data_IF_786098386811
#
_entry.id   IF_786098386811
#
_cell.length_a   1.000
_cell.length_b   1.000
_cell.length_c   1.000
_cell.angle_alpha   90.00
_cell.angle_beta   90.00
_cell.angle_gamma   90.00
#
_symmetry.space_group_name_H-M   'P 1'
#
loop_
_entity.id
_entity.type
_entity.pdbx_description
1 polymer ?
#
# COMPACT_ATOMS: atom_id res chain seq x y z
N UNK A 1 -14.91 -14.58 3.58
CA UNK A 1 -13.72 -14.37 2.79
C UNK A 1 -12.95 -15.64 1.80
N UNK A 2 -13.65 -15.82 0.50
CA UNK A 2 -12.87 -16.66 -0.33
C UNK A 2 -11.22 -16.55 -0.64
N UNK A 3 -10.32 -17.42 -0.69
CA UNK A 3 -9.41 -17.27 -1.40
C UNK A 3 -9.31 -17.67 -2.77
N UNK A 4 -9.22 -16.99 -3.49
CA UNK A 4 -9.51 -17.36 -5.22
C UNK A 4 -7.91 -17.71 -5.71
N UNK A 5 -7.42 -18.67 -5.31
CA UNK A 5 -6.33 -19.75 -5.48
C UNK A 5 -6.66 -20.99 -6.21
N UNK A 6 -6.78 -20.65 -7.16
CA UNK A 6 -7.61 -21.56 -8.44
C UNK A 6 -6.33 -21.81 -9.22
N UNK A 7 -4.87 -20.98 -9.45
CA UNK A 7 -4.48 -21.24 -10.20
C UNK A 7 -2.91 -20.63 -9.69
N UNK A 8 -2.33 -21.86 -9.68
CA UNK A 8 -0.62 -21.73 -9.67
C UNK A 8 -0.19 -20.23 -9.81
N UNK A 9 0.59 -20.05 -8.70
CA UNK A 9 0.96 -18.23 -9.04
C UNK A 9 2.11 -17.97 -9.48
N UNK A 10 2.23 -16.82 -10.37
CA UNK A 10 3.19 -16.20 -11.14
C UNK A 10 4.14 -15.05 -10.14
N UNK A 11 5.40 -15.02 -10.68
CA UNK A 11 6.17 -13.54 -9.71
C UNK A 11 5.48 -12.49 -9.81
N UNK A 12 4.44 -12.06 -10.75
CA UNK A 12 3.44 -10.84 -11.34
C UNK A 12 2.21 -10.92 -10.14
N UNK A 13 2.37 -11.38 -9.75
CA UNK A 13 0.75 -11.91 -8.89
C UNK A 13 1.11 -11.30 -7.63
N UNK A 14 2.60 -11.18 -7.23
CA UNK A 14 3.14 -10.52 -5.84
C UNK A 14 3.67 -8.93 -6.01
N UNK A 15 4.20 -8.63 -7.30
CA UNK A 15 4.89 -7.38 -7.60
C UNK A 15 4.22 -6.21 -6.93
N UNK A 16 2.84 -5.94 -7.09
CA UNK A 16 2.00 -5.13 -6.37
C UNK A 16 2.29 -5.01 -4.80
N UNK A 17 2.38 -6.16 -4.22
CA UNK A 17 2.65 -6.19 -2.47
C UNK A 17 3.64 -5.96 -2.48
N UNK A 18 5.07 -6.49 -3.47
CA UNK A 18 6.33 -6.53 -2.85
C UNK A 18 6.76 -4.67 -3.07
N UNK A 19 6.25 -4.01 -3.89
CA UNK A 19 6.62 -3.15 -4.24
C UNK A 19 5.76 -2.37 -3.15
N UNK A 20 4.60 -2.18 -3.02
CA UNK A 20 4.07 -1.71 -1.35
C UNK A 20 4.63 -1.56 -0.72
N UNK A 21 5.41 -2.69 -0.11
CA UNK A 21 5.96 -3.43 1.20
C UNK A 21 7.87 -2.38 1.14
N UNK A 22 7.98 -2.24 0.10
CA UNK A 22 9.34 -1.99 0.23
C UNK A 22 9.47 -0.72 0.10
N UNK A 23 8.25 0.26 -0.44
CA UNK A 23 7.90 1.67 -0.04
C UNK A 23 7.58 1.93 1.08
N UNK A 24 6.65 0.97 2.01
CA UNK A 24 6.75 1.22 3.07
C UNK A 24 7.54 0.59 4.30
N UNK A 25 8.27 0.01 3.80
CA UNK A 25 9.55 -0.01 4.56
C UNK A 25 10.27 1.36 4.66
N UNK A 26 10.98 1.54 3.68
CA UNK A 26 11.31 2.76 3.06
C UNK A 26 11.34 4.17 3.76
N UNK A 27 9.52 4.66 3.87
CA UNK A 27 9.07 5.31 3.99
C UNK A 27 8.52 5.36 5.79
N UNK A 28 8.44 4.53 6.22
CA UNK A 28 7.48 4.75 7.63
C UNK A 28 8.35 3.66 8.03
N UNK A 29 9.36 2.59 8.53
CA UNK A 29 10.41 2.03 9.23
C UNK A 29 11.22 2.79 9.16
N UNK A 30 11.86 2.94 7.86
CA UNK A 30 13.27 3.80 8.13
C UNK A 30 13.83 5.12 8.44
N UNK A 31 12.61 5.59 8.55
CA UNK A 31 12.61 6.86 8.64
C UNK A 31 12.04 7.14 10.01
N UNK A 32 11.57 6.15 11.12
CA UNK A 32 10.64 6.13 12.39
C UNK A 32 11.01 5.47 13.31
N UNK A 33 11.22 5.57 13.98
CA UNK A 33 11.91 4.28 15.74
C UNK A 33 10.54 4.58 16.50
N UNK A 34 10.22 3.17 16.65
CA UNK A 34 8.46 3.18 17.34
C UNK A 34 9.25 2.34 18.90
N UNK A 35 8.83 2.93 19.75
CA UNK A 35 8.93 2.44 21.37
C UNK A 35 7.80 1.38 21.52
N UNK A 36 7.01 1.67 21.65
CA UNK A 36 5.85 0.80 21.71
C UNK A 36 4.96 -0.17 20.28
N UNK A 37 4.59 -0.98 20.53
CA UNK A 37 3.36 -1.65 19.73
C UNK A 37 2.64 -0.94 19.09
N UNK A 38 1.88 -0.03 19.80
CA UNK A 38 0.66 0.88 19.72
C UNK A 38 0.98 1.66 18.85
N UNK A 39 2.36 2.28 18.59
CA UNK A 39 2.66 3.27 17.62
C UNK A 39 3.02 3.07 16.25
N UNK A 40 3.66 1.99 16.58
CA UNK A 40 3.52 1.37 14.90
C UNK A 40 2.53 0.70 14.25
N UNK A 41 1.89 0.29 15.06
CA UNK A 41 0.22 0.00 14.39
C UNK A 41 -0.51 1.29 13.88
N UNK A 42 -0.28 2.46 14.58
CA UNK A 42 -1.05 3.71 14.43
C UNK A 42 -0.38 4.37 13.10
N UNK A 43 1.41 3.84 13.21
CA UNK A 43 2.09 4.54 11.63
C UNK A 43 1.28 3.51 10.84
N UNK A 44 1.31 2.35 11.02
CA UNK A 44 0.65 1.15 9.47
C UNK A 44 -0.46 1.81 9.59
N UNK A 45 -1.73 2.19 10.02
CA UNK A 45 -3.00 2.79 9.60
C UNK A 45 -2.44 4.26 8.86
N UNK A 46 -2.31 5.02 9.67
CA UNK A 46 -1.66 6.39 9.00
C UNK A 46 -1.30 6.12 7.38
N UNK A 47 0.20 5.26 7.34
CA UNK A 47 0.71 5.44 6.01
C UNK A 47 -0.08 4.45 4.88
N UNK A 48 -1.52 3.30 5.39
CA UNK A 48 -2.31 2.67 4.43
C UNK A 48 -2.89 3.67 4.18
N UNK A 49 -4.14 5.27 4.42
CA UNK A 49 -4.97 6.29 4.69
C UNK A 49 -3.70 6.88 3.88
N UNK A 50 -2.62 7.20 3.93
CA UNK A 50 -1.77 8.35 2.84
C UNK A 50 -1.90 7.42 1.61
N UNK A 51 -1.21 6.13 1.53
CA UNK A 51 -1.42 5.57 0.53
C UNK A 51 -2.11 5.47 -0.43
N UNK A 52 -3.55 5.05 0.07
CA UNK A 52 -4.80 5.24 -1.34
C UNK A 52 -5.13 6.23 -1.26
N UNK A 53 -5.57 7.40 -0.50
CA UNK A 53 -6.29 8.29 -0.28
C UNK A 53 -5.06 9.65 -0.27
N UNK A 54 -3.96 9.65 -0.72
CA UNK A 54 -2.87 11.01 -0.94
C UNK A 54 -2.02 10.77 -1.95
N UNK A 55 -1.84 9.73 -2.19
CA UNK A 55 -0.35 9.40 -2.63
C UNK A 55 -1.01 9.52 -3.83
N UNK A 56 0.20 10.03 -4.86
CA UNK A 56 0.11 10.95 -6.21
C UNK A 56 0.69 9.59 -6.88
N UNK A 57 0.13 8.91 -8.29
CA UNK A 57 0.41 7.99 -8.16
C UNK A 57 1.20 8.47 -10.17
N UNK A 58 2.01 8.47 -10.70
CA UNK A 58 2.26 9.36 -12.49
C UNK A 58 1.54 8.43 -13.06
N UNK A 59 1.47 7.12 -12.29
CA UNK A 59 0.42 5.75 -13.79
C UNK A 59 -1.02 6.31 -13.74
N UNK A 60 -1.32 6.71 -12.63
CA UNK A 60 -2.43 7.10 -12.44
C UNK A 60 -3.26 8.39 -12.93
N UNK A 61 -2.41 9.44 -13.74
CA UNK A 61 -3.02 10.72 -14.02
C UNK A 61 -2.69 11.54 -12.80
N UNK A 62 -1.51 11.64 -11.85
CA UNK A 62 -1.14 11.93 -10.59
C UNK A 62 -2.71 11.50 -9.62
N UNK A 63 -3.59 10.93 -10.14
CA UNK A 63 -4.58 10.68 -8.80
C UNK A 63 -3.93 9.78 -7.73
N UNK A 64 -4.89 9.73 -6.44
CA UNK A 64 -4.80 9.20 -5.77
C UNK A 64 -5.06 7.36 -6.12
N UNK A 65 -5.08 6.58 -5.72
CA UNK A 65 -5.67 4.90 -5.89
C UNK A 65 -6.96 5.13 -5.80
N UNK A 66 -7.53 6.06 -4.27
CA UNK A 66 -9.02 6.24 -4.49
C UNK A 66 -9.81 7.03 -5.45
N UNK A 67 -9.32 8.09 -5.74
CA UNK A 67 -9.95 9.01 -7.05
C UNK A 67 -9.98 8.20 -8.64
N UNK A 68 -8.41 7.65 -8.34
CA UNK A 68 -8.42 6.36 -9.81
C UNK A 68 -9.87 5.77 -9.84
N UNK A 69 -9.91 5.24 -8.67
CA UNK A 69 -11.19 4.06 -8.75
C UNK A 69 -12.35 4.79 -8.81
N UNK A 70 -12.67 5.45 -8.10
CA UNK A 70 -13.95 6.43 -8.65
C UNK A 70 -14.42 6.68 -9.74
N UNK A 71 -12.97 7.25 -10.53
CA UNK A 71 -13.48 8.21 -11.56
C UNK A 71 -13.75 6.68 -13.12
N UNK A 72 -13.50 5.70 -12.67
CA UNK A 72 -13.54 4.51 -13.17
C UNK A 72 -14.86 3.72 -13.61
N UNK A 73 -15.51 4.14 -12.06
CA UNK A 73 -16.27 3.81 -11.89
C UNK A 73 -17.72 3.50 -12.94
#
# INVERSE_FOLDING_TARGET
MQASVSRKGKYRDNACMENFFSQFKVECFHLYSFRKAVEAKLAVLKYIQFYNHQRFQKKLNNLSLYKYRTQVA
#
